data_IF_929461154799
#
_entry.id   IF_929461154799
#
_cell.length_a   1.000
_cell.length_b   1.000
_cell.length_c   1.000
_cell.angle_alpha   90.00
_cell.angle_beta   90.00
_cell.angle_gamma   90.00
#
_symmetry.space_group_name_H-M   'P 1'
#
loop_
_entity.id
_entity.type
_entity.pdbx_description
1 polymer ?
#
# COMPACT_ATOMS: atom_id res chain seq x y z
N UNK A 1 2.99 -12.16 -0.49
CA UNK A 1 3.20 -11.53 -1.53
C UNK A 1 1.98 -11.64 -2.89
N UNK A 2 1.89 -10.24 -3.01
CA UNK A 2 1.12 -10.09 -4.19
C UNK A 2 -0.51 -10.98 -3.70
N UNK A 3 -1.31 -10.76 -4.42
CA UNK A 3 -2.82 -11.30 -4.31
C UNK A 3 -2.65 -11.89 -3.69
N UNK A 4 -2.35 -13.16 -2.40
CA UNK A 4 -2.61 -14.06 -2.13
C UNK A 4 -2.40 -13.38 -0.63
N UNK A 5 -1.75 -12.34 -0.05
CA UNK A 5 -1.82 -11.36 0.92
C UNK A 5 -2.67 -10.14 0.89
N UNK A 6 -3.22 -9.60 -0.12
CA UNK A 6 -3.83 -8.32 -0.51
C UNK A 6 -4.45 -7.90 -2.08
N UNK A 7 -5.33 -9.15 -1.96
CA UNK A 7 -6.25 -9.35 -3.33
C UNK A 7 -6.82 -7.81 -3.18
N UNK A 8 -7.24 -7.36 -4.52
CA UNK A 8 -7.86 -5.55 -4.71
C UNK A 8 -8.84 -5.55 -6.27
N UNK A 9 -9.44 -4.77 -5.75
CA UNK A 9 -10.29 -4.70 -7.07
C UNK A 9 -9.16 -3.32 -7.81
N UNK A 10 -9.49 -3.88 -9.40
CA UNK A 10 -8.43 -3.44 -10.19
C UNK A 10 -9.20 -1.52 -10.56
N UNK A 11 -9.42 -1.06 -9.79
CA UNK A 11 -9.85 0.50 -9.80
C UNK A 11 -8.45 1.63 -10.02
N UNK A 12 -7.69 0.90 -9.18
CA UNK A 12 -6.13 2.23 -8.85
C UNK A 12 -5.04 1.30 -9.84
N UNK A 13 -4.92 0.19 -10.44
CA UNK A 13 -3.86 -0.19 -11.13
C UNK A 13 -3.15 -0.86 -10.58
N UNK A 14 -2.65 -1.10 -9.25
CA UNK A 14 -1.77 -1.17 -8.23
C UNK A 14 -1.48 -2.59 -7.64
N UNK A 15 -2.14 -3.21 -8.24
CA UNK A 15 -2.19 -5.04 -7.76
C UNK A 15 -0.60 -5.55 -8.34
N UNK A 16 -0.33 -5.69 -9.53
CA UNK A 16 0.86 -6.00 -9.76
C UNK A 16 2.13 -4.95 -9.17
N UNK A 17 1.77 -4.04 -9.09
CA UNK A 17 2.65 -2.58 -8.68
C UNK A 17 3.18 -3.17 -7.32
N UNK A 18 2.20 -3.67 -6.45
CA UNK A 18 2.56 -4.12 -5.38
C UNK A 18 3.13 -5.25 -5.35
N UNK A 19 2.65 -6.14 -5.81
CA UNK A 19 3.34 -7.51 -5.72
C UNK A 19 5.10 -7.13 -6.50
N UNK A 20 5.66 -6.40 -7.24
CA UNK A 20 7.27 -6.05 -7.47
C UNK A 20 7.67 -5.29 -5.86
N UNK A 21 6.60 -4.32 -4.95
CA UNK A 21 6.64 -3.86 -4.33
C UNK A 21 7.63 -4.71 -3.40
N UNK A 22 6.76 -5.68 -3.12
CA UNK A 22 6.43 -6.64 -2.36
C UNK A 22 7.48 -7.64 -2.51
N UNK A 23 8.34 -8.03 -3.64
CA UNK A 23 9.55 -8.62 -3.67
C UNK A 23 10.49 -7.97 -3.65
N UNK A 24 10.95 -6.78 -3.47
CA UNK A 24 12.13 -5.82 -3.38
C UNK A 24 12.11 -5.79 -1.66
N UNK A 25 11.15 -5.49 -1.29
CA UNK A 25 11.12 -5.68 0.48
C UNK A 25 11.36 -6.88 0.99
N UNK A 26 10.74 -8.32 0.14
CA UNK A 26 11.26 -9.21 0.79
C UNK A 26 12.88 -9.60 0.63
N UNK A 27 13.49 -8.79 -0.91
CA UNK A 27 14.61 -9.03 -1.26
C UNK A 27 15.36 -8.62 -0.32
N UNK A 28 15.14 -7.20 0.19
CA UNK A 28 15.86 -6.63 1.18
C UNK A 28 16.44 -7.24 2.40
N UNK A 29 15.04 -7.11 3.08
CA UNK A 29 15.37 -8.18 4.50
C UNK A 29 15.58 -9.34 4.24
N UNK A 30 15.75 -9.98 3.14
CA UNK A 30 16.63 -11.70 3.51
C UNK A 30 17.94 -11.12 2.91
N UNK A 31 18.35 -10.36 2.40
CA UNK A 31 19.73 -10.07 2.50
C UNK A 31 20.43 -9.66 3.45
N UNK A 32 19.43 -9.02 4.23
CA UNK A 32 20.17 -8.24 5.48
C UNK A 32 20.95 -9.11 6.60
N UNK A 33 20.18 -10.56 6.61
CA UNK A 33 20.13 -11.50 7.44
C UNK A 33 21.84 -12.53 7.38
N UNK A 34 22.21 -12.69 8.65
CA UNK A 34 23.44 -13.24 8.58
C UNK A 34 23.19 -14.65 8.81
N UNK A 35 22.54 -15.07 9.45
CA UNK A 35 21.89 -16.74 9.63
C UNK A 35 20.62 -17.08 9.56
N UNK A 36 20.37 -18.46 9.34
CA UNK A 36 18.59 -18.86 8.85
C UNK A 36 18.16 -18.34 9.95
N UNK A 37 18.54 -18.66 11.04
CA UNK A 37 17.59 -18.39 12.48
C UNK A 37 17.15 -16.68 12.36
N UNK A 38 17.27 -16.02 11.56
CA UNK A 38 17.22 -14.65 11.41
C UNK A 38 15.71 -14.69 10.47
N UNK A 39 15.72 -15.34 9.47
CA UNK A 39 14.17 -15.84 9.13
C UNK A 39 13.22 -15.20 8.89
N UNK A 40 12.67 -15.78 10.49
CA UNK A 40 11.40 -15.23 10.81
C UNK A 40 11.13 -13.69 11.26
N UNK A 41 12.71 -13.51 11.60
CA UNK A 41 12.84 -11.85 11.55
C UNK A 41 12.13 -11.04 11.04
N UNK A 42 13.27 -11.33 9.95
CA UNK A 42 13.22 -11.02 8.20
C UNK A 42 11.80 -10.66 8.13
N UNK A 43 10.98 -12.03 7.73
CA UNK A 43 9.85 -11.86 7.51
C UNK A 43 8.45 -11.14 7.80
N UNK A 44 9.20 -11.10 9.66
CA UNK A 44 8.14 -9.78 10.19
C UNK A 44 8.44 -8.59 9.91
N UNK A 45 9.79 -8.37 9.44
CA UNK A 45 10.37 -7.02 8.95
C UNK A 45 9.47 -6.69 8.30
N UNK A 46 9.86 -7.43 6.87
CA UNK A 46 9.10 -7.14 5.19
C UNK A 46 7.31 -7.16 5.59
N UNK A 47 6.63 -7.88 6.24
CA UNK A 47 5.07 -8.07 6.72
C UNK A 47 5.42 -6.31 7.28
N UNK A 48 5.92 -6.17 8.00
CA UNK A 48 5.81 -4.74 8.80
C UNK A 48 5.67 -3.59 7.97
N UNK A 49 7.01 -3.48 6.91
CA UNK A 49 6.85 -2.41 5.88
C UNK A 49 5.75 -2.33 4.91
N UNK A 50 5.14 -3.54 4.33
CA UNK A 50 3.95 -3.03 3.70
C UNK A 50 2.89 -3.85 3.79
N UNK A 51 2.35 -4.17 5.40
CA UNK A 51 1.03 -4.22 5.68
C UNK A 51 0.32 -2.94 5.54
N UNK A 52 0.46 -2.13 6.30
CA UNK A 52 -0.54 -1.20 6.60
C UNK A 52 -0.58 -0.04 4.99
N UNK A 53 0.46 -0.45 4.73
CA UNK A 53 -0.18 -0.01 2.70
C UNK A 53 -0.43 -0.81 2.25
N UNK A 54 -0.51 -1.82 2.10
CA UNK A 54 -1.06 -2.75 0.84
C UNK A 54 -2.93 -2.92 1.60
N UNK A 55 -3.15 -2.78 2.96
CA UNK A 55 -4.39 -2.57 3.29
C UNK A 55 -4.95 -1.08 3.09
N UNK A 56 -3.83 0.12 3.15
CA UNK A 56 -4.42 1.40 2.58
C UNK A 56 -4.74 1.08 0.75
N UNK A 57 -4.07 0.69 -0.28
CA UNK A 57 -4.20 0.39 -1.11
C UNK A 57 -5.77 0.13 -1.41
N UNK A 58 -6.20 -1.14 -0.43
CA UNK A 58 -7.05 -2.09 -1.22
C UNK A 58 -8.72 -1.80 -0.69
N UNK A 59 -8.24 -0.79 0.73
CA UNK A 59 -9.41 0.04 0.83
C UNK A 59 -9.16 1.20 -0.38
N UNK A 60 -8.51 1.99 -0.17
CA UNK A 60 -8.89 2.70 -2.07
C UNK A 60 -9.22 2.61 -2.77
N UNK A 61 -9.34 1.04 -3.16
CA UNK A 61 -10.34 0.36 -4.63
C UNK A 61 -11.69 0.28 -4.40
N UNK A 62 -11.97 -0.26 -3.20
CA UNK A 62 -13.38 0.02 -2.31
C UNK A 62 -14.21 1.86 -2.47
N UNK A 63 -13.09 2.69 -2.49
CA UNK A 63 -13.88 3.54 -2.68
C UNK A 63 -14.12 4.65 -3.74
N UNK A 64 -12.94 3.80 -5.17
CA UNK A 64 -12.93 4.53 -5.91
C UNK A 64 -14.11 3.68 -7.09
N UNK A 65 -14.33 1.99 -6.11
CA UNK A 65 -15.70 1.46 -7.51
C UNK A 65 -16.61 2.32 -6.87
N UNK A 66 -17.18 2.92 -5.63
CA UNK A 66 -18.41 3.45 -5.17
C UNK A 66 -18.15 4.49 -6.21
N UNK A 67 -17.63 5.47 -5.96
CA UNK A 67 -17.33 6.87 -6.32
C UNK A 67 -17.96 6.56 -8.15
N UNK A 68 -16.98 5.37 -8.66
CA UNK A 68 -17.23 5.40 -10.03
C UNK A 68 -18.80 4.54 -10.59
N UNK A 69 -19.44 4.19 -9.72
CA UNK A 69 -20.62 3.71 -10.03
C UNK A 69 -21.82 4.08 -9.31
N UNK A 70 -22.03 5.17 -8.58
CA UNK A 70 -23.11 5.77 -8.33
C UNK A 70 -24.25 5.52 -9.44
N UNK A 71 -25.44 5.19 -8.89
CA UNK A 71 -26.67 5.39 -10.12
C UNK A 71 -27.04 6.62 -10.19
N UNK A 72 -27.76 6.79 -11.41
CA UNK A 72 -27.95 8.39 -12.09
C UNK A 72 -29.43 8.92 -11.21
N UNK A 73 -28.32 10.21 -10.83
CA UNK A 73 -28.96 10.88 -9.58
C UNK A 73 -28.12 11.70 -8.85
N UNK A 74 -28.50 12.84 -7.44
CA UNK A 74 -28.15 13.70 -7.49
C UNK A 74 -27.14 13.61 -6.84
N UNK A 75 -26.17 12.67 -6.43
CA UNK A 75 -24.80 12.15 -5.73
C UNK A 75 -23.84 11.86 -7.10
N UNK A 76 -24.33 11.16 -7.94
CA UNK A 76 -23.76 11.14 -9.29
C UNK A 76 -23.42 12.50 -10.14
N UNK A 77 -24.56 13.41 -10.12
CA UNK A 77 -24.10 14.60 -10.44
C UNK A 77 -23.28 15.43 -9.75
N UNK A 78 -23.51 15.15 -8.44
CA UNK A 78 -22.54 16.26 -7.17
C UNK A 78 -20.90 15.54 -8.04
N UNK A 79 -20.73 14.27 -7.92
CA UNK A 79 -19.33 13.76 -8.21
C UNK A 79 -18.98 14.23 -9.44
N UNK A 80 -19.61 14.13 -10.63
CA UNK A 80 -19.36 14.42 -11.69
C UNK A 80 -19.14 15.44 -12.45
N UNK A 81 -19.88 17.19 -10.95
CA UNK A 81 -19.55 18.24 -11.12
C UNK A 81 -17.83 18.16 -10.47
N UNK A 82 -17.47 17.46 -9.23
CA UNK A 82 -16.05 17.38 -9.27
C UNK A 82 -15.68 16.97 -9.97
N UNK A 83 -15.49 15.93 -11.03
CA UNK A 83 -15.00 15.45 -11.87
C UNK A 83 -14.24 17.07 -12.77
N UNK A 84 -15.22 17.56 -13.43
CA UNK A 84 -15.23 18.39 -14.15
C UNK A 84 -14.04 19.81 -13.71
N UNK A 85 -14.47 20.20 -12.38
CA UNK A 85 -13.41 20.64 -11.65
C UNK A 85 -11.81 20.32 -11.53
N UNK A 86 -11.38 18.95 -11.42
CA UNK A 86 -10.38 18.83 -11.72
C UNK A 86 -8.86 19.63 -12.50
N UNK A 87 -9.39 19.76 -13.89
CA UNK A 87 -8.29 20.66 -14.44
C UNK A 87 -8.23 22.29 -14.13
N UNK A 88 -8.95 22.47 -13.19
CA UNK A 88 -8.66 23.71 -12.25
C UNK A 88 -8.54 23.92 -10.91
N UNK A 89 -7.98 22.22 -10.48
CA UNK A 89 -7.12 22.28 -8.92
C UNK A 89 -8.04 21.75 -8.19
N UNK A 90 -10.06 21.18 -8.61
CA UNK A 90 -10.66 20.85 -7.99
C UNK A 90 -9.94 19.15 -7.32
N UNK A 91 -10.84 18.66 -5.55
CA UNK A 91 -10.66 17.36 -6.10
C UNK A 91 -11.42 16.27 -6.66
N UNK A 92 -10.90 14.90 -6.47
CA UNK A 92 -11.58 13.94 -7.12
C UNK A 92 -12.05 12.69 -5.73
N UNK A 93 -13.25 12.23 -6.05
CA UNK A 93 -13.67 11.35 -5.54
C UNK A 93 -13.31 10.11 -6.11
N UNK A 94 -12.85 9.67 -7.47
CA UNK A 94 -11.64 9.47 -7.95
C UNK A 94 -10.48 8.54 -7.50
N UNK A 95 -9.95 8.15 -6.07
CA UNK A 95 -8.24 7.93 -6.02
C UNK A 95 -7.14 7.92 -6.71
N UNK A 96 -7.83 7.19 -7.85
CA UNK A 96 -6.71 7.30 -9.22
C UNK A 96 -6.69 8.68 -9.39
N UNK A 97 -7.38 9.61 -9.66
CA UNK A 97 -7.17 10.97 -10.17
C UNK A 97 -7.11 11.87 -8.76
N UNK A 98 -6.90 11.51 -7.27
CA UNK A 98 -6.33 12.39 -6.32
C UNK A 98 -5.29 12.33 -6.20
N UNK A 99 -4.63 13.82 -6.23
CA UNK A 99 -2.79 14.19 -6.24
C UNK A 99 -2.44 13.34 -4.85
N UNK A 100 -2.80 13.61 -3.48
CA UNK A 100 -2.65 13.15 -2.31
C UNK A 100 -1.93 11.60 -2.42
N UNK A 101 -3.11 10.75 -3.07
CA UNK A 101 -3.27 9.57 -3.41
C UNK A 101 -2.31 9.10 -4.20
N UNK A 102 -1.94 10.44 -5.63
CA UNK A 102 -0.98 10.00 -6.19
C UNK A 102 0.39 9.99 -5.64
N UNK A 103 0.49 11.16 -5.42
CA UNK A 103 1.73 10.69 -4.32
C UNK A 103 2.08 9.93 -3.54
N UNK A 104 0.85 9.15 -2.59
CA UNK A 104 1.22 8.08 -1.93
C UNK A 104 1.32 6.92 -2.90
N UNK A 105 0.89 7.00 -3.85
CA UNK A 105 1.17 5.63 -4.63
C UNK A 105 2.28 6.23 -5.08
N UNK A 106 2.74 6.84 -5.90
CA UNK A 106 3.90 6.31 -6.80
C UNK A 106 5.65 7.34 -6.29
N UNK A 107 5.56 7.85 -5.04
CA UNK A 107 6.54 8.47 -3.96
C UNK A 107 6.75 7.47 -3.18
N UNK A 108 6.33 6.08 -3.30
CA UNK A 108 6.99 4.80 -2.34
C UNK A 108 7.86 4.47 -2.81
N UNK A 109 9.25 4.31 -1.91
CA UNK A 109 10.18 3.24 -1.86
C UNK A 109 10.12 2.29 -0.85
N UNK A 110 10.03 0.99 -1.64
CA UNK A 110 9.46 -0.23 -0.75
C UNK A 110 11.24 -0.47 -0.34
N UNK A 111 11.99 -0.64 -1.07
CA UNK A 111 12.97 -1.25 -0.24
C UNK A 111 13.92 -0.15 0.88
N UNK A 112 13.73 0.97 0.74
CA UNK A 112 14.14 2.33 1.52
C UNK A 112 13.17 2.06 2.89
N UNK A 113 11.84 1.20 2.59
CA UNK A 113 11.20 0.97 3.83
C UNK A 113 11.48 -0.34 4.26
N UNK A 114 11.73 -1.04 3.60
CA UNK A 114 12.15 -2.45 3.89
C UNK A 114 13.62 -2.42 4.95
N UNK A 115 14.11 -1.44 4.88
CA UNK A 115 15.64 -1.23 5.91
C UNK A 115 15.21 -0.51 6.94
N UNK A 116 14.24 0.13 6.63
CA UNK A 116 14.20 1.49 8.02
C UNK A 116 13.44 0.06 8.75
N UNK A 117 12.08 -0.79 8.28
CA UNK A 117 11.58 -2.25 9.53
C UNK A 117 12.55 -2.69 9.72
N UNK A 118 14.00 -3.50 8.99
CA UNK A 118 14.96 -4.32 9.40
C UNK A 118 15.35 -3.97 10.61
N UNK A 119 16.04 -2.49 10.39
CA UNK A 119 16.95 -1.57 11.08
C UNK A 119 16.16 -1.64 12.63
N UNK A 120 14.79 -1.25 12.58
CA UNK A 120 14.09 -0.94 14.00
C UNK A 120 13.52 -2.40 14.61
N UNK A 121 13.49 -3.66 13.97
CA UNK A 121 13.62 -4.67 14.67
C UNK A 121 14.92 -5.67 14.82
N UNK A 122 15.58 -5.63 14.19
CA UNK A 122 16.88 -5.89 14.46
C UNK A 122 17.26 -5.39 15.69
N UNK A 123 17.13 -4.40 15.82
CA UNK A 123 17.93 -3.93 17.26
C UNK A 123 16.96 -3.79 18.19
N UNK A 124 15.64 -3.92 18.42
CA UNK A 124 15.28 -4.40 19.32
C UNK A 124 15.63 -5.30 20.46
N UNK A 125 15.75 -5.35 21.68
CA UNK A 125 15.83 -6.34 22.45
C UNK A 125 14.65 -7.54 22.34
N UNK A 126 15.45 -8.68 22.25
CA UNK A 126 13.98 -10.14 22.33
C UNK A 126 13.34 -10.11 23.70
N UNK A 127 11.96 -9.54 23.50
CA UNK A 127 11.19 -10.07 24.65
C UNK A 127 10.69 -11.34 24.49
N UNK A 128 11.61 -12.11 25.90
CA UNK A 128 11.06 -13.34 26.03
C UNK A 128 10.05 -13.25 26.50
N UNK A 129 8.76 -13.36 26.04
CA UNK A 129 7.31 -13.68 26.17
C UNK A 129 7.82 -14.95 27.56
N UNK A 130 7.27 -14.03 28.83
CA UNK A 130 7.56 -15.62 29.57
C UNK A 130 6.06 -16.18 29.82
N UNK A 131 5.90 -17.61 29.74
CA UNK A 131 5.14 -18.62 29.66
C UNK A 131 4.77 -18.10 30.97
#
# INVERSE_FOLDING_TARGET
MGDACHPMLPYVAQGAAQAVEDAASLGVTLSSITSKDQVPLALKAYEKAQKARAEHIQQSCLQTRAALHLPDGPEQEARDQKFRALSQGGESDDKWNDPQMQQFLWGWDAETKAEEAWREMSQQPTKQSRL
#
